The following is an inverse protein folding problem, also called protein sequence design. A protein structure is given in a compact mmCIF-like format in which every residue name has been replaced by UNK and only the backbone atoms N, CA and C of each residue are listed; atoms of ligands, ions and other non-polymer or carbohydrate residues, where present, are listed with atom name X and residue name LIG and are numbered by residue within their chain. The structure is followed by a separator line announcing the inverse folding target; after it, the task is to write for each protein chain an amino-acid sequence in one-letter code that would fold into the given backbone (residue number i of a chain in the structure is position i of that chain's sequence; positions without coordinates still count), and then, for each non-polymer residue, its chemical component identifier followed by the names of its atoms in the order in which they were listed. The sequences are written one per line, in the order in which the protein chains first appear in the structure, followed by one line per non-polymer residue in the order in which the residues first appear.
data_IF_754281598437
#
_entry.id   IF_754281598437
#
_cell.length_a   1.000
_cell.length_b   1.000
_cell.length_c   1.000
_cell.angle_alpha   90.00
_cell.angle_beta   90.00
_cell.angle_gamma   90.00
#
_symmetry.space_group_name_H-M   'P 1'
#
loop_
_entity.id
_entity.type
_entity.pdbx_description
1 polymer ?
#
# COMPACT_ATOMS: atom_id res chain seq x y z
N UNK A 1 5.63 21.26 -1.99
CA UNK A 1 4.97 20.16 -2.54
C UNK A 1 3.43 20.58 -1.86
N UNK A 2 2.90 20.65 -3.83
CA UNK A 2 1.80 20.29 -3.58
C UNK A 2 1.12 18.83 -4.11
N UNK A 3 1.08 18.46 -3.02
CA UNK A 3 0.58 17.29 -2.87
C UNK A 3 -1.27 16.94 -3.35
N UNK A 4 -1.51 17.13 -4.21
CA UNK A 4 -3.05 16.48 -4.92
C UNK A 4 -3.02 14.77 -4.70
N UNK A 5 -3.33 14.45 -3.55
CA UNK A 5 -3.61 13.10 -3.04
C UNK A 5 -4.90 12.83 -3.51
N UNK A 6 -5.10 11.76 -4.54
CA UNK A 6 -6.48 11.42 -4.93
C UNK A 6 -7.32 10.38 -4.24
N UNK A 7 -7.88 10.47 -2.93
CA UNK A 7 -8.22 9.68 -2.17
C UNK A 7 -9.40 8.85 -2.64
N UNK A 8 -10.11 9.29 -3.80
CA UNK A 8 -10.60 8.03 -4.35
C UNK A 8 -10.29 7.10 -4.96
N UNK A 9 -9.18 7.27 -6.01
CA UNK A 9 -8.41 6.39 -6.46
C UNK A 9 -7.32 5.45 -6.00
N UNK A 10 -7.27 6.06 -4.60
CA UNK A 10 -6.33 5.38 -3.54
C UNK A 10 -7.50 4.16 -3.06
N UNK A 11 -8.55 4.52 -2.67
CA UNK A 11 -9.48 3.47 -2.39
C UNK A 11 -10.29 2.70 -3.03
N UNK A 12 -10.53 3.03 -4.06
CA UNK A 12 -10.90 2.25 -5.20
C UNK A 12 -9.10 0.92 -5.85
N UNK A 13 -8.50 1.45 -5.38
CA UNK A 13 -7.00 0.65 -6.15
C UNK A 13 -6.43 -0.64 -4.99
N UNK A 14 -7.22 0.04 -3.74
CA UNK A 14 -7.42 -1.02 -2.35
C UNK A 14 -8.45 -1.68 -2.15
N UNK A 15 -9.59 -1.48 -2.89
CA UNK A 15 -11.15 -2.37 -3.25
C UNK A 15 -11.63 -1.65 -1.27
N UNK A 16 -11.57 -0.80 -1.00
CA UNK A 16 -11.66 -0.32 -0.09
C UNK A 16 -13.54 0.67 -0.42
N UNK A 17 -14.56 0.42 0.30
CA UNK A 17 -15.82 1.87 0.51
C UNK A 17 -15.56 3.04 1.30
N UNK A 18 -16.46 3.91 1.43
CA UNK A 18 -15.45 5.14 1.93
C UNK A 18 -15.33 5.26 3.44
N UNK A 19 -16.36 4.46 4.13
CA UNK A 19 -16.62 3.87 5.29
C UNK A 19 -15.37 3.20 5.93
N UNK A 20 -14.61 2.09 5.10
CA UNK A 20 -13.37 1.62 5.01
C UNK A 20 -12.14 2.29 5.38
N UNK A 21 -12.03 3.51 4.23
CA UNK A 21 -10.88 4.61 3.95
C UNK A 21 -11.38 5.17 5.63
N UNK A 22 -12.64 5.91 5.81
CA UNK A 22 -12.82 6.32 7.31
C UNK A 22 -12.46 5.96 8.29
N UNK A 23 -12.93 4.58 8.85
CA UNK A 23 -12.24 3.47 9.67
C UNK A 23 -10.87 3.58 9.88
N UNK A 24 -10.33 3.86 9.06
CA UNK A 24 -8.81 3.14 8.33
C UNK A 24 -8.41 4.54 8.91
N UNK A 25 -8.50 5.96 9.01
CA UNK A 25 -8.07 7.32 9.03
C UNK A 25 -9.00 7.81 10.24
N UNK A 26 -9.39 6.93 11.02
CA UNK A 26 -10.15 7.37 12.07
C UNK A 26 -11.06 9.08 12.34
N UNK A 27 -11.89 8.52 11.10
CA UNK A 27 -12.62 9.76 10.98
C UNK A 27 -14.39 9.42 10.24
N UNK A 28 -14.74 10.36 9.97
CA UNK A 28 -16.14 9.99 9.82
C UNK A 28 -16.60 10.02 8.01
N UNK A 29 -17.34 9.21 7.30
CA UNK A 29 -17.18 8.95 5.79
C UNK A 29 -17.91 10.20 5.27
N UNK A 30 -18.33 11.09 6.16
CA UNK A 30 -18.88 12.54 5.55
C UNK A 30 -17.20 13.28 5.45
N UNK A 31 -16.02 13.12 6.30
CA UNK A 31 -15.30 13.77 6.24
C UNK A 31 -14.36 13.49 4.64
N UNK A 32 -14.54 11.92 4.55
CA UNK A 32 -14.08 11.61 3.08
C UNK A 32 -14.58 11.59 1.88
N UNK A 33 -16.45 12.69 1.79
CA UNK A 33 -16.67 12.61 0.76
C UNK A 33 -16.05 14.18 0.76
N UNK A 34 -16.07 14.91 1.54
CA UNK A 34 -15.67 16.28 1.87
C UNK A 34 -14.27 16.31 0.75
N UNK A 35 -13.39 15.22 1.31
CA UNK A 35 -12.15 15.41 0.53
C UNK A 35 -11.68 14.84 -0.19
N UNK A 36 -12.46 13.77 -1.17
CA UNK A 36 -12.83 13.02 -2.33
C UNK A 36 -13.83 14.45 -3.38
N UNK A 37 -13.79 15.20 -2.85
CA UNK A 37 -14.79 16.20 -3.61
C UNK A 37 -14.09 17.99 -3.76
N UNK A 38 -12.93 17.90 -2.91
CA UNK A 38 -11.77 18.71 -3.00
C UNK A 38 -12.03 19.62 -2.01
N UNK A 39 -12.14 19.22 -0.78
CA UNK A 39 -12.14 19.80 0.84
C UNK A 39 -10.61 19.02 0.60
N UNK A 40 -9.82 19.58 1.66
CA UNK A 40 -8.02 19.13 2.16
C UNK A 40 -8.82 18.99 3.77
N UNK A 41 -7.76 17.64 4.03
CA UNK A 41 -7.60 17.85 5.40
C UNK A 41 -6.92 18.84 6.14
N UNK A 42 -7.11 19.34 7.06
CA UNK A 42 -6.08 19.98 8.38
C UNK A 42 -5.61 19.60 8.84
N UNK A 43 -5.69 18.58 9.58
CA UNK A 43 -5.27 17.81 10.62
C UNK A 43 -3.84 16.97 10.15
N UNK A 44 -2.53 17.24 10.43
CA UNK A 44 -1.60 16.30 10.24
C UNK A 44 -1.74 15.23 10.56
N UNK A 45 -1.99 14.68 11.12
CA UNK A 45 -1.74 13.11 11.47
C UNK A 45 -3.04 12.21 10.57
N UNK A 46 -4.07 12.87 10.36
CA UNK A 46 -4.92 12.17 8.89
C UNK A 46 -3.76 13.15 7.64
N UNK A 47 -3.42 13.67 7.59
CA UNK A 47 -2.30 13.45 6.65
C UNK A 47 -1.34 12.45 6.01
N UNK A 48 -0.53 12.55 7.47
CA UNK A 48 0.80 11.74 7.73
C UNK A 48 0.34 10.16 6.93
N UNK A 49 -0.88 9.80 8.03
CA UNK A 49 -1.60 8.28 7.84
C UNK A 49 -2.02 8.55 6.21
N UNK A 50 -2.39 9.64 5.49
CA UNK A 50 -3.22 9.60 3.99
C UNK A 50 -2.00 8.83 3.07
N UNK A 51 -0.60 10.01 3.69
CA UNK A 51 0.82 9.75 2.98
C UNK A 51 1.19 8.43 2.94
N UNK A 52 1.32 7.45 3.96
CA UNK A 52 1.50 6.21 4.42
C UNK A 52 0.44 5.53 3.75
N UNK A 53 -0.47 5.59 3.74
CA UNK A 53 -1.50 4.32 2.80
C UNK A 53 -1.07 4.30 1.39
N UNK A 54 -0.87 5.86 0.51
CA UNK A 54 -0.55 5.97 -0.65
C UNK A 54 0.59 5.47 -0.69
N UNK A 55 1.41 5.09 -0.17
CA UNK A 55 3.29 4.36 -0.37
C UNK A 55 2.60 3.35 -0.14
N UNK A 56 1.76 2.52 1.21
CA UNK A 56 1.44 1.10 0.78
C UNK A 56 0.84 0.34 -0.42
N UNK A 57 0.14 1.48 -0.89
CA UNK A 57 -0.51 1.22 -2.19
C UNK A 57 0.12 0.83 -3.32
N UNK A 58 1.44 1.92 -3.25
CA UNK A 58 2.50 1.71 -4.59
C UNK A 58 3.21 0.86 -4.27
N UNK A 59 3.77 0.05 -2.82
CA UNK A 59 4.61 -1.00 -3.05
C UNK A 59 3.83 -2.36 -3.04
N UNK A 60 2.58 -2.25 -2.55
CA UNK A 60 1.91 -3.53 -3.50
C UNK A 60 1.33 -3.77 -4.76
N UNK A 61 1.43 -2.63 -5.50
CA UNK A 61 1.35 -2.68 -6.92
C UNK A 61 2.73 -3.04 -7.85
N UNK A 62 4.21 -2.97 -6.91
CA UNK A 62 5.62 -3.02 -7.60
C UNK A 62 5.87 -4.47 -7.28
N UNK A 63 5.34 -4.96 -5.59
CA UNK A 63 5.58 -6.78 -5.42
C UNK A 63 4.74 -7.50 -6.69
N UNK A 64 3.60 -7.38 -7.22
CA UNK A 64 2.59 -8.06 -7.90
C UNK A 64 3.63 -8.21 -9.56
N UNK A 65 3.90 -6.79 -9.85
CA UNK A 65 4.58 -6.74 -11.39
C UNK A 65 6.21 -7.48 -10.97
N UNK A 66 7.00 -6.97 -9.95
CA UNK A 66 8.01 -7.92 -9.90
C UNK A 66 7.97 -9.20 -9.60
N UNK A 67 6.96 -9.77 -8.51
CA UNK A 67 6.55 -11.21 -8.67
C UNK A 67 7.40 -12.03 -9.95
N UNK A 68 6.19 -11.41 -10.93
CA UNK A 68 6.24 -12.36 -12.19
C UNK A 68 7.66 -11.86 -12.89
N UNK A 69 8.38 -10.77 -12.80
CA UNK A 69 9.51 -10.91 -13.65
C UNK A 69 11.00 -11.28 -12.80
N UNK A 70 10.52 -11.54 -11.38
CA UNK A 70 11.61 -12.35 -10.55
C UNK A 70 11.42 -13.87 -10.36
N UNK A 71 10.13 -14.78 -10.94
CA UNK A 71 10.24 -15.79 -11.18
C UNK A 71 10.78 -16.25 -12.39
N UNK A 72 10.23 -15.36 -13.80
CA UNK A 72 10.86 -15.76 -15.22
C UNK A 72 12.62 -15.38 -14.43
N UNK A 73 13.26 -14.68 -14.20
CA UNK A 73 14.61 -14.53 -13.50
C UNK A 73 15.35 -15.32 -13.04
N UNK A 74 14.50 -16.42 -11.91
CA UNK A 74 14.86 -17.26 -11.32
C UNK A 74 14.62 -18.28 -12.28
N UNK A 75 13.83 -18.90 -13.10
CA UNK A 75 13.46 -19.59 -13.74
C UNK A 75 14.86 -19.56 -15.31
N UNK A 76 14.86 -18.26 -15.20
CA UNK A 76 16.01 -18.68 -16.80
C UNK A 76 17.94 -18.35 -15.94
N UNK A 77 18.06 -18.38 -14.67
CA UNK A 77 18.74 -17.66 -13.84
C UNK A 77 19.29 -19.67 -13.26
N UNK A 78 18.79 -21.02 -13.64
CA UNK A 78 18.58 -21.75 -12.89
C UNK A 78 18.98 -21.81 -11.38
N UNK A 79 17.95 -20.47 -10.79
CA UNK A 79 18.31 -20.54 -8.79
C UNK A 79 16.88 -20.97 -8.61
N UNK A 80 16.97 -21.74 -7.63
CA UNK A 80 16.38 -21.89 -6.75
C UNK A 80 15.98 -21.83 -5.76
N UNK A 81 14.91 -21.62 -4.92
CA UNK A 81 14.54 -21.39 -3.93
C UNK A 81 15.49 -22.03 -2.64
N UNK A 82 15.78 -20.60 -1.99
CA UNK A 82 16.76 -20.80 -0.94
C UNK A 82 15.61 -22.09 0.05
N UNK A 83 15.95 -22.85 0.48
CA UNK A 83 15.97 -23.36 1.29
C UNK A 83 16.21 -23.25 2.70
N UNK A 84 15.14 -22.73 3.65
CA UNK A 84 15.60 -22.18 4.59
C UNK A 84 15.94 -22.72 6.12
N UNK A 85 15.71 -24.39 5.62
CA UNK A 85 16.46 -25.19 7.00
C UNK A 85 17.67 -24.99 6.96
N UNK A 86 18.36 -25.08 5.79
CA UNK A 86 19.68 -24.92 5.66
C UNK A 86 20.32 -24.12 6.30
N UNK A 87 19.79 -22.92 6.82
CA UNK A 87 19.77 -21.60 7.59
C UNK A 87 19.82 -21.82 9.27
N UNK A 88 18.92 -22.70 9.33
CA UNK A 88 18.03 -22.92 11.03
C UNK A 88 19.24 -23.59 11.90
N UNK A 89 20.52 -24.41 11.19
CA UNK A 89 21.63 -24.82 12.22
C UNK A 89 22.83 -24.62 12.71
N UNK A 90 22.55 -23.68 13.34
CA UNK A 90 24.16 -23.53 14.26
C UNK A 90 23.77 -23.15 15.58
N UNK A 91 23.16 -23.71 16.37
CA UNK A 91 22.32 -23.54 17.55
C UNK A 91 22.14 -24.61 18.97
N UNK A 92 23.33 -24.96 18.64
CA UNK A 92 23.23 -25.91 20.01
C UNK A 92 25.01 -25.89 20.55
#
# INVERSE_FOLDING_TARGET
MDRDFNLRALRRRMGWTSSDLARRLNVSSSEIEQWENGQRPDNQDVITRIEFLFRQADMCCDEVKNNAMAESFLEESDLDQVDVTRFIDKGN
#
